data_IF_672379800138
#
_entry.id   IF_672379800138
#
_cell.length_a   1.000
_cell.length_b   1.000
_cell.length_c   1.000
_cell.angle_alpha   90.00
_cell.angle_beta   90.00
_cell.angle_gamma   90.00
#
_symmetry.space_group_name_H-M   'P 1'
#
loop_
_entity.id
_entity.type
_entity.pdbx_description
1 polymer ?
#
# COMPACT_ATOMS: atom_id res chain seq x y z
N UNK A 1 -7.34 14.93 -3.50
CA UNK A 1 -8.52 15.54 -2.79
C UNK A 1 -9.90 15.10 -2.79
N UNK A 2 -10.39 14.02 -2.61
CA UNK A 2 -11.47 13.54 -2.89
C UNK A 2 -12.47 14.54 -1.78
N UNK A 3 -13.57 15.01 -1.93
CA UNK A 3 -14.03 15.57 -1.10
C UNK A 3 -15.02 14.17 -0.45
N UNK A 4 -14.56 13.89 0.90
CA UNK A 4 -15.77 13.30 1.50
C UNK A 4 -16.90 14.06 1.55
N UNK A 5 -18.45 14.65 0.80
CA UNK A 5 -19.00 14.99 1.54
C UNK A 5 -19.92 13.93 2.76
N UNK A 6 -19.78 14.08 3.74
CA UNK A 6 -20.69 13.93 4.81
C UNK A 6 -22.06 14.06 4.74
N UNK A 7 -22.78 13.32 3.97
CA UNK A 7 -24.02 13.65 3.92
C UNK A 7 -24.91 13.50 5.35
N UNK A 8 -25.83 13.99 5.59
CA UNK A 8 -26.33 13.77 7.56
C UNK A 8 -27.22 12.88 7.39
N UNK A 9 -27.21 11.60 7.36
CA UNK A 9 -28.27 10.66 7.94
C UNK A 9 -29.35 11.47 8.74
N UNK A 10 -30.18 12.12 7.56
CA UNK A 10 -31.14 12.31 8.98
C UNK A 10 -32.22 11.13 8.69
N UNK A 11 -32.53 11.16 10.57
CA UNK A 11 -33.25 9.92 10.97
C UNK A 11 -34.95 9.86 9.55
N UNK A 12 -35.25 9.17 9.38
CA UNK A 12 -36.39 8.91 7.48
C UNK A 12 -37.43 9.86 8.81
N UNK A 13 -37.75 10.92 8.66
CA UNK A 13 -38.98 11.59 9.17
C UNK A 13 -40.52 10.54 8.49
N UNK A 14 -40.68 9.49 8.89
CA UNK A 14 -41.39 8.73 8.74
C UNK A 14 -43.07 10.02 7.63
N UNK A 15 -42.68 10.01 6.38
CA UNK A 15 -43.57 10.46 5.35
C UNK A 15 -45.40 9.81 5.68
N UNK A 16 -45.73 10.18 6.70
CA UNK A 16 -47.07 9.69 7.51
C UNK A 16 -47.77 8.62 6.45
N UNK A 17 -47.42 7.71 5.99
CA UNK A 17 -48.36 7.13 5.16
C UNK A 17 -47.32 5.37 5.00
N UNK A 18 -48.91 4.40 4.23
CA UNK A 18 -48.35 3.15 4.54
C UNK A 18 -46.70 2.50 4.05
N UNK A 19 -46.04 1.94 4.46
CA UNK A 19 -44.70 1.53 3.88
C UNK A 19 -45.15 0.70 2.41
N UNK A 20 -45.94 0.20 1.96
CA UNK A 20 -46.84 -0.43 1.00
C UNK A 20 -46.78 0.87 -0.05
N UNK A 21 -47.06 2.07 0.48
CA UNK A 21 -47.68 3.26 -0.53
C UNK A 21 -46.19 4.13 -0.87
N UNK A 22 -45.24 3.78 0.12
CA UNK A 22 -43.64 4.83 0.13
C UNK A 22 -43.07 3.66 -0.77
N UNK A 23 -42.68 2.47 -0.87
CA UNK A 23 -42.23 1.79 -1.65
C UNK A 23 -42.54 1.76 -3.09
N UNK A 24 -43.88 1.92 -3.67
CA UNK A 24 -44.29 1.99 -4.93
C UNK A 24 -43.92 3.22 -5.05
N UNK A 25 -43.45 4.35 -4.46
CA UNK A 25 -43.48 5.79 -5.01
C UNK A 25 -42.00 5.95 -4.98
N UNK A 26 -41.09 4.94 -4.28
CA UNK A 26 -39.79 5.00 -4.64
C UNK A 26 -39.39 4.32 -5.32
N UNK A 27 -39.78 2.99 -6.11
CA UNK A 27 -40.06 2.31 -7.23
C UNK A 27 -40.12 3.19 -8.39
N UNK A 28 -41.18 3.42 -8.29
CA UNK A 28 -41.58 4.71 -9.33
C UNK A 28 -40.23 6.06 -9.61
N UNK A 29 -40.15 6.55 -8.27
CA UNK A 29 -39.21 7.58 -8.73
C UNK A 29 -37.73 6.95 -9.26
N UNK A 30 -37.51 5.61 -9.01
CA UNK A 30 -36.22 5.06 -9.29
C UNK A 30 -36.77 4.67 -10.69
N UNK A 31 -37.54 4.71 -11.60
CA UNK A 31 -37.78 4.32 -12.95
C UNK A 31 -38.30 3.13 -13.08
N UNK A 32 -38.39 2.01 -11.75
CA UNK A 32 -38.21 0.62 -12.49
C UNK A 32 -39.81 0.09 -12.45
N UNK A 33 -40.65 1.09 -11.42
CA UNK A 33 -42.10 0.42 -12.05
C UNK A 33 -42.82 1.28 -12.41
N UNK A 34 -43.80 1.64 -13.57
CA UNK A 34 -44.83 2.29 -14.00
C UNK A 34 -44.94 2.22 -15.77
N UNK A 35 -45.97 2.78 -16.41
CA UNK A 35 -46.22 2.09 -17.67
C UNK A 35 -45.21 3.29 -18.25
N UNK A 36 -44.16 2.45 -18.57
CA UNK A 36 -43.45 3.31 -19.94
C UNK A 36 -43.88 3.10 -21.62
N UNK A 37 -45.19 3.81 -21.56
CA UNK A 37 -45.43 3.38 -23.01
C UNK A 37 -44.43 4.37 -23.65
N UNK A 38 -44.59 3.96 -24.64
CA UNK A 38 -43.26 4.26 -25.71
C UNK A 38 -43.64 5.65 -26.11
N UNK A 39 -44.91 5.96 -26.10
CA UNK A 39 -45.90 6.84 -26.45
C UNK A 39 -45.88 8.00 -25.72
N UNK A 40 -45.79 7.98 -24.56
CA UNK A 40 -45.13 8.89 -23.41
C UNK A 40 -43.66 9.37 -22.86
N UNK A 41 -43.20 9.00 -23.84
CA UNK A 41 -41.66 8.82 -23.42
C UNK A 41 -40.96 10.18 -24.58
N UNK A 42 -40.53 11.05 -23.77
CA UNK A 42 -39.95 12.49 -24.78
C UNK A 42 -38.63 11.75 -26.15
N UNK A 43 -39.05 12.78 -26.91
CA UNK A 43 -38.21 12.49 -27.75
C UNK A 43 -36.88 11.95 -27.71
N UNK A 44 -36.04 13.21 -26.76
CA UNK A 44 -34.70 12.46 -26.47
C UNK A 44 -34.62 11.38 -25.74
N UNK A 45 -35.81 10.45 -25.03
CA UNK A 45 -35.46 9.02 -24.33
C UNK A 45 -35.78 7.83 -25.21
N UNK A 46 -36.38 8.34 -26.22
CA UNK A 46 -37.02 7.23 -27.12
C UNK A 46 -35.69 7.17 -28.48
N UNK A 47 -34.79 8.51 -28.16
CA UNK A 47 -33.72 8.16 -28.97
C UNK A 47 -32.40 7.41 -28.20
N UNK A 48 -32.62 7.31 -26.96
CA UNK A 48 -31.73 6.68 -25.82
C UNK A 48 -31.58 5.16 -26.04
N UNK A 49 -32.22 4.56 -26.90
CA UNK A 49 -32.08 3.15 -27.30
C UNK A 49 -32.94 2.03 -26.06
N UNK A 50 -32.46 1.03 -26.45
CA UNK A 50 -32.67 -0.27 -25.22
C UNK A 50 -31.57 0.12 -23.87
N UNK A 51 -32.43 -0.05 -22.79
CA UNK A 51 -31.00 0.30 -21.53
C UNK A 51 -29.93 -0.77 -22.08
N UNK A 52 -28.24 0.08 -22.09
CA UNK A 52 -27.26 -0.36 -22.32
C UNK A 52 -26.70 -1.21 -20.83
N UNK A 53 -25.98 -2.17 -20.81
CA UNK A 53 -25.11 -2.51 -19.82
C UNK A 53 -25.25 -1.77 -18.42
N UNK A 54 -25.08 -0.22 -19.10
CA UNK A 54 -24.34 0.47 -17.71
C UNK A 54 -25.93 1.03 -16.85
N UNK A 55 -26.91 1.16 -18.25
CA UNK A 55 -28.45 1.42 -17.21
C UNK A 55 -28.89 0.13 -16.52
N UNK A 56 -28.72 -1.43 -16.59
CA UNK A 56 -29.20 -2.25 -15.84
C UNK A 56 -28.46 -2.34 -14.68
N UNK A 57 -27.03 -1.99 -14.91
CA UNK A 57 -26.21 -1.97 -13.69
C UNK A 57 -26.54 -0.52 -12.56
N UNK A 58 -27.27 0.75 -13.02
CA UNK A 58 -27.38 1.23 -12.19
C UNK A 58 -29.13 1.60 -11.35
N UNK A 59 -29.82 0.59 -12.74
CA UNK A 59 -31.39 0.15 -11.92
C UNK A 59 -31.02 -0.87 -10.86
N UNK A 60 -30.47 -1.48 -11.07
CA UNK A 60 -29.74 -2.89 -9.73
C UNK A 60 -29.36 -2.36 -8.52
N UNK A 61 -28.29 -1.25 -8.50
CA UNK A 61 -27.94 -0.61 -7.72
C UNK A 61 -29.22 0.41 -6.82
N UNK A 62 -30.04 0.93 -7.72
CA UNK A 62 -31.33 1.74 -7.33
C UNK A 62 -31.61 0.62 -6.32
N UNK A 63 -32.28 -0.32 -7.12
CA UNK A 63 -33.14 -2.02 -6.03
C UNK A 63 -32.61 -1.81 -4.98
N UNK A 64 -31.01 -1.84 -4.66
CA UNK A 64 -30.43 -2.42 -4.02
C UNK A 64 -30.45 -1.71 -2.65
N UNK A 65 -30.64 -0.15 -2.71
CA UNK A 65 -30.60 0.70 -2.51
C UNK A 65 -31.92 0.83 -1.35
N UNK A 66 -33.13 0.98 -2.06
CA UNK A 66 -34.39 0.65 -1.91
C UNK A 66 -34.67 -0.68 -0.82
N UNK A 67 -34.00 -1.89 -0.96
CA UNK A 67 -34.38 -2.96 -0.45
C UNK A 67 -32.88 -2.15 1.23
N UNK A 68 -32.60 -2.00 0.84
CA UNK A 68 -31.88 -1.68 1.92
C UNK A 68 -32.47 -0.45 3.11
N UNK A 69 -32.73 0.14 2.15
CA UNK A 69 -33.32 1.20 2.83
C UNK A 69 -35.13 0.61 3.38
N UNK A 70 -35.49 -0.24 2.89
CA UNK A 70 -37.60 -0.64 2.98
C UNK A 70 -37.18 -1.30 3.87
N UNK A 71 -36.11 -2.52 4.32
CA UNK A 71 -36.37 -3.16 5.29
C UNK A 71 -35.60 -2.90 7.10
N UNK A 72 -36.74 -2.68 7.97
CA UNK A 72 -36.04 -2.14 9.03
C UNK A 72 -35.73 -2.84 9.86
N UNK A 73 -35.58 -4.05 9.69
CA UNK A 73 -35.58 -5.50 10.74
C UNK A 73 -34.25 -5.67 10.87
N UNK A 74 -33.52 -5.01 9.63
CA UNK A 74 -31.93 -5.62 9.45
C UNK A 74 -30.46 -4.23 10.39
N UNK A 75 -31.67 -2.97 11.13
CA UNK A 75 -31.31 -2.35 11.53
C UNK A 75 -32.04 -2.13 13.07
N UNK A 76 -30.95 -1.91 14.19
CA UNK A 76 -31.41 -1.93 15.25
C UNK A 76 -30.97 -0.19 15.39
N UNK A 77 -32.35 0.81 15.98
CA UNK A 77 -31.88 2.06 16.65
C UNK A 77 -32.30 2.14 17.59
N UNK A 78 -31.62 2.83 18.17
CA UNK A 78 -31.98 3.16 19.69
C UNK A 78 -32.17 4.87 19.82
N UNK A 79 -33.59 5.15 20.62
CA UNK A 79 -33.70 6.44 20.72
C UNK A 79 -32.37 7.17 21.90
N UNK A 80 -32.16 7.94 21.33
CA UNK A 80 -31.53 9.00 22.27
C UNK A 80 -32.34 9.89 23.02
N UNK A 81 -31.79 9.82 24.49
CA UNK A 81 -32.71 10.63 25.64
C UNK A 81 -32.49 12.15 24.71
N UNK A 82 -31.24 12.36 24.66
CA UNK A 82 -31.32 14.00 24.27
C UNK A 82 -30.27 13.88 23.37
N UNK A 83 -30.84 15.17 22.43
CA UNK A 83 -29.92 15.67 20.91
C UNK A 83 -29.28 16.20 21.19
N UNK A 84 -27.74 15.87 20.90
CA UNK A 84 -26.79 16.23 20.85
C UNK A 84 -26.00 16.75 19.40
N UNK A 85 -26.23 18.18 19.32
CA UNK A 85 -25.96 19.15 17.89
C UNK A 85 -24.36 18.65 17.65
N UNK A 86 -24.67 18.07 15.84
CA UNK A 86 -22.97 17.39 15.82
C UNK A 86 -22.51 16.20 16.08
N UNK A 87 -22.55 15.93 17.62
CA UNK A 87 -22.20 14.60 17.93
C UNK A 87 -22.71 13.16 17.56
N UNK A 88 -22.54 12.53 16.68
CA UNK A 88 -22.81 10.76 16.49
C UNK A 88 -22.76 9.99 17.81
N UNK A 89 -23.87 9.72 18.79
CA UNK A 89 -23.12 8.90 20.11
C UNK A 89 -23.17 7.69 19.43
N UNK A 90 -22.05 7.04 19.71
CA UNK A 90 -21.98 5.34 19.34
C UNK A 90 -23.22 4.55 20.16
N UNK A 91 -23.64 3.64 18.96
CA UNK A 91 -24.34 2.70 19.31
C UNK A 91 -25.83 3.13 19.57
N UNK A 92 -26.06 4.59 18.71
CA UNK A 92 -27.64 4.74 18.21
C UNK A 92 -28.24 4.15 16.92
N UNK A 93 -27.52 3.45 16.26
CA UNK A 93 -27.65 2.19 15.49
C UNK A 93 -26.77 1.09 15.35
N UNK A 94 -27.22 -0.20 15.39
CA UNK A 94 -26.62 -1.09 14.80
C UNK A 94 -27.07 -2.28 13.90
N UNK A 95 -26.36 -2.93 13.23
CA UNK A 95 -26.64 -4.13 12.44
C UNK A 95 -26.64 -5.61 12.50
N UNK A 96 -27.65 -5.99 13.98
CA UNK A 96 -27.57 -7.30 15.02
C UNK A 96 -26.94 -8.17 13.75
N UNK A 97 -27.89 -8.39 12.24
CA UNK A 97 -27.62 -9.81 11.50
C UNK A 97 -26.71 -10.04 10.97
N UNK A 98 -26.02 -8.81 10.53
CA UNK A 98 -24.22 -8.84 10.04
C UNK A 98 -23.54 -8.84 10.58
N UNK A 99 -24.07 -8.57 12.23
CA UNK A 99 -23.10 -8.72 13.19
C UNK A 99 -22.98 -10.01 13.70
N UNK A 100 -24.12 -10.77 13.30
CA UNK A 100 -24.33 -12.01 13.72
C UNK A 100 -23.72 -13.63 12.74
N UNK A 101 -24.15 -13.35 11.68
CA UNK A 101 -23.26 -13.60 10.32
C UNK A 101 -21.82 -13.93 10.30
N UNK A 102 -20.88 -12.64 10.36
CA UNK A 102 -19.86 -12.13 10.66
C UNK A 102 -19.30 -13.17 12.05
N UNK A 103 -20.06 -12.95 12.66
CA UNK A 103 -19.89 -13.92 14.09
C UNK A 103 -19.51 -15.31 13.71
N UNK A 104 -21.26 -15.81 12.67
CA UNK A 104 -20.77 -17.46 12.74
C UNK A 104 -19.41 -17.91 11.41
N UNK A 105 -19.85 -17.04 10.67
CA UNK A 105 -18.36 -17.05 9.47
C UNK A 105 -16.96 -17.28 10.33
N UNK A 106 -16.86 -16.38 11.36
CA UNK A 106 -15.77 -16.61 12.18
C UNK A 106 -15.67 -17.90 12.73
N UNK A 107 -16.71 -18.34 13.47
CA UNK A 107 -16.53 -19.58 14.45
C UNK A 107 -16.63 -21.10 13.05
N UNK A 108 -16.78 -20.85 11.85
CA UNK A 108 -16.87 -21.69 10.68
C UNK A 108 -15.22 -21.71 10.70
N UNK A 109 -14.58 -20.56 10.39
CA UNK A 109 -13.21 -20.32 10.02
C UNK A 109 -12.55 -21.12 10.69
N UNK A 110 -12.84 -20.87 12.24
CA UNK A 110 -11.93 -20.93 13.40
C UNK A 110 -12.57 -22.50 14.29
N UNK A 111 -13.62 -22.33 15.15
CA UNK A 111 -13.86 -23.61 15.39
C UNK A 111 -14.22 -24.54 14.89
N UNK A 112 -14.65 -24.57 14.03
CA UNK A 112 -15.04 -25.78 12.45
C UNK A 112 -14.01 -26.41 12.28
N UNK A 113 -12.64 -25.78 11.69
CA UNK A 113 -11.76 -26.06 11.47
C UNK A 113 -10.57 -26.58 12.38
N UNK A 114 -10.86 -25.90 13.61
CA UNK A 114 -10.17 -26.77 15.10
C UNK A 114 -10.76 -28.21 15.36
N UNK A 115 -12.18 -28.17 15.63
CA UNK A 115 -13.07 -29.09 15.58
C UNK A 115 -12.65 -30.74 14.60
N UNK A 116 -12.74 -30.34 13.40
CA UNK A 116 -12.13 -31.06 12.10
C UNK A 116 -10.45 -31.61 12.67
N UNK A 117 -9.72 -30.80 13.40
CA UNK A 117 -8.78 -31.50 13.66
C UNK A 117 -8.20 -31.60 15.21
N UNK A 118 -9.25 -31.56 15.54
CA UNK A 118 -8.90 -31.89 16.97
C UNK A 118 -8.39 -33.34 17.65
N UNK A 119 -8.72 -34.60 16.95
CA UNK A 119 -7.81 -35.99 16.76
C UNK A 119 -6.43 -35.79 16.13
N UNK A 120 -6.13 -34.90 15.03
CA UNK A 120 -4.90 -34.71 14.23
C UNK A 120 -3.60 -34.52 15.35
N UNK A 121 -2.97 -35.46 15.16
CA UNK A 121 -1.49 -35.41 15.81
C UNK A 121 -0.47 -34.43 14.50
N UNK A 122 0.37 -33.72 14.93
CA UNK A 122 0.97 -33.21 13.93
C UNK A 122 0.82 -32.24 12.94
N UNK A 123 1.62 -31.38 12.60
CA UNK A 123 1.02 -30.33 11.49
C UNK A 123 2.83 -29.95 10.60
N UNK A 124 2.49 -29.29 9.48
CA UNK A 124 3.43 -28.30 8.65
C UNK A 124 3.45 -27.12 9.76
N UNK A 125 4.80 -27.38 10.39
CA UNK A 125 5.73 -25.91 10.56
C UNK A 125 6.14 -25.40 10.00
N UNK A 126 5.71 -24.04 9.74
CA UNK A 126 5.96 -23.16 8.13
C UNK A 126 7.51 -21.97 9.20
N UNK A 127 8.13 -22.70 8.38
CA UNK A 127 9.62 -22.28 9.24
C UNK A 127 10.40 -20.60 8.29
N UNK A 128 9.60 -20.27 7.07
CA UNK A 128 10.37 -19.25 6.59
C UNK A 128 10.10 -17.82 6.86
N UNK A 129 11.07 -17.03 6.69
CA UNK A 129 11.61 -15.99 7.77
C UNK A 129 10.92 -14.97 7.34
N UNK A 130 9.86 -14.48 8.84
CA UNK A 130 9.52 -13.33 8.80
C UNK A 130 8.24 -12.95 8.14
N UNK A 131 7.25 -14.30 7.84
CA UNK A 131 5.88 -14.47 7.54
C UNK A 131 5.08 -14.42 8.42
N UNK A 132 5.53 -14.94 9.95
CA UNK A 132 4.76 -15.45 10.76
C UNK A 132 4.92 -14.19 11.91
N UNK A 133 5.61 -13.40 12.03
CA UNK A 133 6.65 -12.36 12.56
C UNK A 133 5.64 -10.99 12.04
N UNK A 134 4.57 -10.31 12.86
CA UNK A 134 4.10 -8.88 12.67
C UNK A 134 4.92 -8.01 13.11
N UNK A 135 6.27 -8.16 14.10
CA UNK A 135 6.92 -7.03 14.50
C UNK A 135 8.09 -7.12 14.04
N UNK A 136 8.33 -7.71 13.19
CA UNK A 136 9.70 -7.46 11.84
C UNK A 136 9.35 -6.22 11.32
N UNK A 137 10.44 -5.77 10.60
CA UNK A 137 10.32 -4.66 8.90
C UNK A 137 10.58 -5.05 8.25
N UNK A 138 10.32 -4.59 7.22
CA UNK A 138 10.45 -5.84 5.51
C UNK A 138 12.20 -5.39 6.05
N UNK A 139 12.70 -4.56 5.85
CA UNK A 139 14.09 -4.45 5.96
C UNK A 139 15.27 -5.51 6.68
N UNK A 140 14.61 -5.55 7.89
CA UNK A 140 15.18 -6.67 8.88
C UNK A 140 14.63 -8.01 8.24
N UNK A 141 13.59 -8.23 8.01
CA UNK A 141 13.11 -9.76 6.83
C UNK A 141 13.93 -9.91 5.67
N UNK A 142 14.49 -9.06 4.94
CA UNK A 142 15.56 -9.16 4.00
C UNK A 142 16.48 -9.25 4.45
N UNK A 143 17.11 -8.54 5.12
CA UNK A 143 18.49 -8.56 5.95
C UNK A 143 18.58 -10.15 6.58
N UNK A 144 17.79 -10.38 7.31
CA UNK A 144 18.09 -12.16 8.22
C UNK A 144 17.62 -13.46 6.67
N UNK A 145 16.70 -12.63 5.60
CA UNK A 145 16.81 -13.89 4.35
C UNK A 145 17.82 -13.89 3.75
N UNK A 146 19.13 -12.81 3.63
CA UNK A 146 19.99 -12.53 3.03
C UNK A 146 21.39 -13.30 3.87
N UNK A 147 21.97 -12.95 5.41
CA UNK A 147 22.28 -13.85 6.26
C UNK A 147 22.12 -15.04 6.25
N UNK A 148 20.77 -15.76 6.31
CA UNK A 148 20.90 -16.97 5.89
C UNK A 148 20.78 -17.62 5.03
N UNK A 149 20.77 -17.17 3.38
CA UNK A 149 21.18 -17.18 1.76
C UNK A 149 23.04 -17.46 2.20
N UNK A 150 23.52 -16.50 3.25
CA UNK A 150 24.84 -16.18 2.88
C UNK A 150 25.52 -17.64 3.46
N UNK A 151 24.74 -17.76 4.94
CA UNK A 151 25.48 -18.70 5.57
C UNK A 151 25.29 -19.63 5.06
N UNK A 152 23.90 -20.60 4.38
CA UNK A 152 23.54 -21.39 3.56
C UNK A 152 24.47 -21.75 2.58
N UNK A 153 25.30 -21.00 2.08
CA UNK A 153 26.01 -20.69 0.91
C UNK A 153 27.20 -21.57 1.11
N UNK A 154 28.14 -20.77 2.54
CA UNK A 154 29.23 -20.99 3.40
C UNK A 154 28.93 -22.25 3.59
N UNK A 155 27.83 -22.54 4.33
CA UNK A 155 27.93 -24.23 4.64
C UNK A 155 27.85 -25.30 3.56
N UNK A 156 27.00 -25.21 2.74
CA UNK A 156 27.03 -25.74 1.54
C UNK A 156 27.93 -25.32 0.84
N UNK A 157 29.37 -25.25 0.80
CA UNK A 157 30.79 -25.13 0.30
C UNK A 157 31.13 -26.00 0.04
N UNK A 158 30.66 -27.24 -0.41
CA UNK A 158 31.21 -28.20 -0.87
C UNK A 158 30.27 -28.95 -2.43
N UNK A 159 29.77 -27.74 -2.74
CA UNK A 159 28.74 -27.64 -3.84
C UNK A 159 29.87 -28.34 -4.97
N UNK A 160 28.84 -29.47 -5.71
CA UNK A 160 29.45 -30.18 -6.50
C UNK A 160 30.00 -29.54 -7.90
N UNK A 161 29.48 -28.51 -7.68
CA UNK A 161 29.56 -27.17 -9.46
C UNK A 161 30.80 -26.48 -8.74
N UNK A 162 31.34 -26.34 -7.19
CA UNK A 162 32.17 -24.74 -7.19
C UNK A 162 33.48 -25.40 -7.84
N UNK A 163 33.84 -24.82 -8.44
CA UNK A 163 35.03 -25.16 -9.27
C UNK A 163 36.29 -24.29 -8.62
N UNK A 164 36.48 -23.69 -7.90
CA UNK A 164 36.99 -22.73 -7.54
C UNK A 164 38.06 -23.52 -6.46
N UNK A 165 37.16 -24.50 -5.82
CA UNK A 165 38.04 -25.48 -4.39
C UNK A 165 39.09 -26.95 -4.77
N UNK A 166 38.58 -26.51 -5.70
CA UNK A 166 39.75 -28.24 -6.84
C UNK A 166 40.77 -27.44 -7.14
N UNK A 167 41.83 -27.38 -6.83
CA UNK A 167 43.18 -26.78 -7.28
C UNK A 167 43.60 -27.39 -8.05
N UNK A 168 42.94 -28.69 -9.03
CA UNK A 168 43.50 -29.57 -9.67
C UNK A 168 42.57 -29.96 -11.16
N UNK A 169 41.96 -28.77 -11.55
CA UNK A 169 41.36 -28.76 -12.83
C UNK A 169 41.75 -27.39 -13.80
N UNK A 170 42.92 -28.13 -14.21
CA UNK A 170 43.50 -26.47 -14.95
C UNK A 170 42.77 -26.58 -16.49
N UNK A 171 42.63 -25.75 -16.81
CA UNK A 171 41.80 -25.14 -17.61
C UNK A 171 43.20 -25.46 -19.27
N UNK A 172 41.48 -26.99 -19.83
CA UNK A 172 42.51 -27.20 -20.90
C UNK A 172 41.91 -27.27 -22.25
N UNK A 173 43.48 -26.45 -23.15
CA UNK A 173 42.86 -26.33 -24.22
C UNK A 173 43.15 -27.36 -25.38
N UNK A 174 42.58 -27.90 -26.50
CA UNK A 174 43.30 -29.28 -27.43
C UNK A 174 44.30 -30.13 -26.03
N UNK A 175 44.07 -30.32 -25.46
CA UNK A 175 44.94 -31.53 -24.37
C UNK A 175 46.40 -30.37 -23.85
N UNK A 176 46.64 -29.05 -23.94
CA UNK A 176 47.83 -28.81 -23.35
C UNK A 176 46.70 -27.48 -22.12
N UNK A 177 47.54 -27.81 -20.76
CA UNK A 177 46.99 -26.61 -19.95
C UNK A 177 47.93 -25.30 -20.38
N UNK A 178 46.21 -24.12 -20.67
CA UNK A 178 46.79 -22.78 -20.46
C UNK A 178 47.69 -22.66 -19.81
N UNK A 179 47.62 -22.82 -18.23
CA UNK A 179 48.63 -22.63 -17.43
C UNK A 179 50.25 -22.15 -17.83
N UNK A 180 50.86 -23.31 -18.41
CA UNK A 180 51.86 -23.06 -19.37
C UNK A 180 52.29 -22.65 -20.27
N UNK A 181 50.90 -21.80 -20.95
CA UNK A 181 51.50 -21.24 -21.42
C UNK A 181 52.06 -19.69 -21.43
N UNK A 182 53.39 -19.15 -21.49
CA UNK A 182 53.87 -18.40 -21.54
C UNK A 182 54.60 -17.45 -22.76
N UNK A 183 53.65 -17.94 -23.88
CA UNK A 183 54.23 -17.36 -24.92
C UNK A 183 52.62 -16.60 -25.78
N UNK A 184 52.43 -15.76 -25.15
CA UNK A 184 51.54 -14.89 -25.57
C UNK A 184 52.25 -13.84 -26.19
N UNK A 185 53.15 -13.64 -26.20
CA UNK A 185 54.55 -12.96 -27.20
C UNK A 185 54.12 -13.04 -28.79
N UNK A 186 53.45 -14.06 -29.46
CA UNK A 186 53.60 -14.15 -30.64
C UNK A 186 52.25 -13.81 -31.15
N UNK A 187 51.06 -13.36 -30.28
CA UNK A 187 49.89 -12.70 -30.76
C UNK A 187 49.58 -11.13 -31.17
N UNK A 188 50.46 -10.77 -31.45
CA UNK A 188 50.98 -9.36 -32.01
C UNK A 188 50.57 -8.27 -30.74
N UNK A 189 50.10 -8.41 -29.91
CA UNK A 189 49.08 -7.07 -28.96
C UNK A 189 50.65 -6.67 -28.39
N UNK A 190 51.49 -6.13 -29.26
CA UNK A 190 52.44 -4.94 -28.95
C UNK A 190 51.26 -3.49 -28.07
N UNK A 191 51.52 -3.95 -26.56
CA UNK A 191 50.30 -1.99 -26.21
C UNK A 191 51.66 -1.12 -26.05
N UNK A 192 51.18 -0.32 -27.41
CA UNK A 192 52.07 0.61 -27.38
C UNK A 192 51.44 1.56 -26.02
N UNK A 193 52.51 1.95 -25.33
CA UNK A 193 52.84 2.30 -24.24
C UNK A 193 52.83 3.84 -24.58
N UNK A 194 51.43 4.43 -25.07
CA UNK A 194 51.15 6.02 -25.67
C UNK A 194 49.76 6.31 -25.32
N UNK A 195 49.42 6.05 -24.15
CA UNK A 195 47.92 6.78 -24.04
C UNK A 195 47.88 7.18 -22.29
N UNK A 196 48.44 8.32 -21.86
CA UNK A 196 47.73 9.34 -21.07
C UNK A 196 46.38 8.99 -20.32
N UNK A 197 46.90 9.59 -18.98
CA UNK A 197 45.94 9.87 -17.85
C UNK A 197 45.51 8.91 -16.65
N UNK A 198 46.86 8.88 -15.34
CA UNK A 198 46.94 8.37 -14.23
C UNK A 198 46.94 9.60 -13.26
N UNK A 199 46.35 10.23 -13.65
CA UNK A 199 45.78 11.41 -12.33
C UNK A 199 44.19 11.08 -11.84
N UNK A 200 44.47 10.24 -11.13
CA UNK A 200 43.01 10.03 -9.85
C UNK A 200 42.78 11.31 -9.18
N UNK A 201 41.32 11.58 -9.17
CA UNK A 201 41.21 13.23 -8.69
C UNK A 201 41.71 12.85 -7.10
N UNK A 202 42.34 14.06 -7.03
CA UNK A 202 42.42 14.26 -5.45
C UNK A 202 41.28 14.01 -4.25
N UNK A 203 39.98 14.76 -5.20
CA UNK A 203 38.97 13.89 -4.15
C UNK A 203 38.68 12.70 -4.00
N UNK A 204 38.44 11.79 -4.80
CA UNK A 204 38.80 10.32 -5.41
C UNK A 204 39.21 9.47 -3.82
N UNK A 205 40.91 9.94 -4.06
CA UNK A 205 42.30 9.71 -3.10
C UNK A 205 41.69 9.80 -2.04
N UNK A 206 40.89 11.41 -1.68
CA UNK A 206 40.66 11.61 -0.07
C UNK A 206 39.72 10.48 0.71
N UNK A 207 38.42 10.31 -0.59
CA UNK A 207 37.34 9.52 -0.16
C UNK A 207 37.58 7.68 0.06
N UNK A 208 38.50 7.08 -0.35
CA UNK A 208 38.45 5.64 -0.63
C UNK A 208 39.87 5.52 0.59
N UNK A 209 40.72 6.44 0.24
CA UNK A 209 42.48 5.59 1.25
C UNK A 209 42.00 6.23 2.50
N UNK A 210 41.67 5.12 3.57
CA UNK A 210 41.34 4.85 5.22
C UNK A 210 41.97 6.03 6.05
N UNK A 211 41.19 7.10 5.78
CA UNK A 211 40.92 8.12 7.21
C UNK A 211 39.61 9.44 7.31
N UNK A 212 38.14 9.00 6.50
CA UNK A 212 37.44 9.52 6.48
C UNK A 212 36.35 9.87 7.83
N UNK A 213 37.41 10.74 8.88
CA UNK A 213 37.01 10.44 10.29
C UNK A 213 36.85 11.78 10.77
N UNK A 214 36.20 12.95 10.02
CA UNK A 214 36.35 14.10 10.65
C UNK A 214 35.27 15.30 9.94
N UNK A 215 34.27 15.28 10.78
CA UNK A 215 32.77 16.05 9.88
C UNK A 215 31.58 16.27 9.36
N UNK A 216 31.39 15.56 10.00
CA UNK A 216 29.50 15.69 9.92
C UNK A 216 29.08 15.13 11.05
N UNK A 217 28.94 15.84 12.46
CA UNK A 217 28.12 15.25 13.64
C UNK A 217 26.82 16.21 12.77
N UNK A 218 25.91 16.16 12.41
CA UNK A 218 24.00 16.39 12.90
C UNK A 218 23.54 14.90 11.79
N UNK A 219 22.81 14.58 12.58
CA UNK A 219 21.72 14.05 11.81
C UNK A 219 21.01 12.86 11.04
N UNK A 220 21.89 12.03 10.92
CA UNK A 220 21.63 10.76 10.58
C UNK A 220 20.72 9.38 11.22
N UNK A 221 19.60 9.66 11.14
CA UNK A 221 18.77 8.30 11.45
C UNK A 221 16.95 9.17 11.89
N UNK A 222 16.59 9.59 10.54
CA UNK A 222 14.94 9.83 10.74
C UNK A 222 14.03 9.94 9.34
N UNK A 223 15.07 8.67 8.22
CA UNK A 223 14.25 9.04 7.26
C UNK A 223 12.85 7.83 7.34
N UNK A 224 11.72 8.78 7.08
CA UNK A 224 10.16 8.40 7.59
C UNK A 224 9.66 8.59 8.38
N UNK A 225 9.38 9.84 9.48
CA UNK A 225 8.63 9.89 9.87
C UNK A 225 8.02 11.12 9.22
N UNK A 226 6.59 11.51 8.95
CA UNK A 226 5.68 12.31 9.04
C UNK A 226 6.67 13.34 10.27
N UNK A 227 6.53 14.78 9.75
CA UNK A 227 6.62 15.36 11.08
C UNK A 227 5.49 15.78 11.69
N UNK A 228 5.60 15.93 12.70
CA UNK A 228 4.06 16.14 13.97
C UNK A 228 3.64 17.82 13.32
N UNK A 229 2.48 17.60 13.46
CA UNK A 229 2.11 19.10 12.97
C UNK A 229 2.13 20.23 13.74
N UNK A 230 3.05 20.16 15.34
CA UNK A 230 3.61 20.65 16.00
C UNK A 230 5.05 21.71 15.08
N UNK A 231 5.97 20.45 14.89
CA UNK A 231 7.22 20.77 14.14
C UNK A 231 6.37 21.57 13.07
N UNK A 232 6.24 21.14 11.90
CA UNK A 232 5.37 22.05 10.91
C UNK A 232 5.23 23.31 11.41
N UNK A 233 4.21 23.30 12.20
CA UNK A 233 3.96 25.16 12.60
C UNK A 233 5.16 25.40 12.83
N UNK A 234 6.07 25.32 13.66
CA UNK A 234 7.16 25.86 14.05
C UNK A 234 7.87 26.43 13.12
N UNK A 235 8.09 25.06 11.96
CA UNK A 235 9.34 25.68 10.98
C UNK A 235 8.45 26.70 9.90
N UNK A 236 7.48 26.48 9.76
CA UNK A 236 6.61 27.49 8.72
C UNK A 236 6.79 29.06 9.72
N UNK A 237 6.44 28.88 10.90
CA UNK A 237 7.00 30.01 11.67
C UNK A 237 8.17 30.85 11.46
N UNK A 238 8.86 29.83 11.79
CA UNK A 238 10.44 30.36 11.89
C UNK A 238 10.75 30.96 10.46
N UNK A 239 10.67 30.34 9.55
CA UNK A 239 10.68 30.47 7.91
C UNK A 239 9.76 31.81 7.54
N UNK A 240 8.46 31.99 8.22
CA UNK A 240 8.11 33.31 7.94
C UNK A 240 8.64 34.25 7.98
N UNK A 241 9.15 34.07 10.02
CA UNK A 241 9.67 35.56 10.35
C UNK A 241 11.37 35.77 9.54
N UNK A 242 11.87 34.40 9.12
CA UNK A 242 13.39 35.05 8.41
C UNK A 242 13.24 35.92 7.25
N UNK A 243 11.62 35.42 6.62
CA UNK A 243 11.68 35.60 5.06
C UNK A 243 11.03 37.34 5.14
N UNK A 244 10.20 37.45 6.29
CA UNK A 244 9.75 39.24 6.71
C UNK A 244 11.34 39.90 6.91
N UNK A 245 12.29 39.34 8.15
CA UNK A 245 13.31 39.79 8.25
C UNK A 245 13.93 40.19 7.22
N UNK A 246 14.67 39.35 6.02
CA UNK A 246 14.99 39.34 4.76
C UNK A 246 14.35 40.23 3.67
N UNK A 247 13.26 40.22 3.75
CA UNK A 247 12.19 41.32 3.19
C UNK A 247 12.74 42.80 3.38
N UNK A 248 12.77 43.05 4.63
CA UNK A 248 13.03 44.34 5.12
C UNK A 248 14.24 44.68 4.92
N UNK A 249 15.34 44.08 5.00
CA UNK A 249 16.60 44.32 4.67
C UNK A 249 16.95 44.66 3.49
N UNK A 250 15.91 43.49 2.53
CA UNK A 250 16.65 44.12 0.98
C UNK A 250 16.25 44.84 0.68
N UNK A 251 14.91 45.36 1.50
CA UNK A 251 14.01 46.85 1.04
C UNK A 251 14.95 47.98 1.70
N UNK A 252 15.69 47.80 2.54
CA UNK A 252 16.82 48.92 3.07
C UNK A 252 17.63 48.98 2.32
N UNK A 253 18.73 47.87 2.10
CA UNK A 253 19.46 47.80 1.08
C UNK A 253 19.22 48.61 -0.47
N UNK A 254 17.78 48.39 -1.07
CA UNK A 254 17.99 49.08 -2.12
C UNK A 254 17.69 50.10 -2.21
N UNK A 255 17.44 50.61 -0.57
CA UNK A 255 17.25 52.46 -0.54
C UNK A 255 18.89 52.98 -0.29
N UNK A 256 19.46 52.45 0.00
CA UNK A 256 20.85 53.13 -0.42
C UNK A 256 21.51 52.68 -1.42
#
# INVERSE_FOLDING_TARGET
>A
MVASSTTKQQQPKGSGGSALKRLKNSLKAAGVVGQQSKASRSKKDRKRGIPSEVGKNEVNQKLGLIRGEFNPFEIKVNRTKFDIVGRTVKGTVGKPTLSKQIGEDNRKKTLLSELRGKHRVGGIVDKRFGETNPHLTPEEKMLERFTKEKQRNARSGGSMFNLDDDEEADLTHYGQSLGDMDDFDDAGLELSDDEESGQLNRNIVNKMHFGGFEGDKENGEDGERHKSKNEVMKEIIAKSKLYKVNRSLNTYIKKL
#
